data_IF_217503908654
#
_entry.id   IF_217503908654
#
_cell.length_a   1.000
_cell.length_b   1.000
_cell.length_c   1.000
_cell.angle_alpha   90.00
_cell.angle_beta   90.00
_cell.angle_gamma   90.00
#
_symmetry.space_group_name_H-M   'P 1'
#
loop_
_entity.id
_entity.type
_entity.pdbx_description
1 polymer ?
#
# COMPACT_ATOMS: atom_id res chain seq x y z
N UNK A 1 -16.44 -3.91 4.76
CA UNK A 1 -15.84 -2.65 4.06
C UNK A 1 -16.70 -2.18 3.22
N UNK A 2 -16.72 -0.62 2.71
CA UNK A 2 -17.43 -0.45 1.30
C UNK A 2 -16.14 0.54 0.78
N UNK A 3 -15.72 0.42 -0.21
CA UNK A 3 -14.74 1.59 -0.96
C UNK A 3 -15.73 3.12 -1.28
N UNK A 4 -16.22 3.84 -1.31
CA UNK A 4 -16.43 4.88 -1.10
C UNK A 4 -16.12 5.72 -2.56
N UNK A 5 -16.89 5.76 -3.46
CA UNK A 5 -16.23 6.46 -4.96
C UNK A 5 -15.41 5.21 -5.19
N UNK A 6 -14.88 4.40 -5.22
CA UNK A 6 -13.76 3.35 -5.40
C UNK A 6 -12.25 3.56 -5.26
N UNK A 7 -12.69 4.33 -3.87
CA UNK A 7 -11.52 4.80 -3.01
C UNK A 7 -11.38 4.73 -1.62
N UNK A 8 -10.66 3.89 -0.66
CA UNK A 8 -10.67 3.60 0.32
C UNK A 8 -9.18 4.59 1.12
N UNK A 9 -9.77 5.08 1.74
CA UNK A 9 -8.09 5.70 2.46
C UNK A 9 -7.89 5.16 4.10
N UNK A 10 -6.49 4.61 3.89
CA UNK A 10 -6.23 3.40 4.77
C UNK A 10 -4.98 4.11 5.70
N UNK A 11 -5.40 5.30 7.01
CA UNK A 11 -4.05 5.87 7.90
C UNK A 11 -3.67 4.55 8.70
N UNK A 12 -2.30 4.90 8.53
CA UNK A 12 -1.27 3.95 9.05
C UNK A 12 -0.43 4.63 10.03
N UNK A 13 0.02 4.34 11.23
CA UNK A 13 0.94 5.06 12.28
C UNK A 13 2.35 4.47 11.54
N UNK A 14 2.91 5.79 11.33
CA UNK A 14 4.02 5.50 10.87
C UNK A 14 5.63 6.69 11.09
N UNK A 15 7.04 6.25 11.17
CA UNK A 15 7.94 7.17 11.62
C UNK A 15 7.69 8.00 10.87
N UNK A 16 7.10 9.44 10.69
CA UNK A 16 7.12 10.47 9.68
C UNK A 16 7.16 11.87 10.66
N UNK A 17 7.46 13.12 10.18
CA UNK A 17 8.04 14.25 10.94
C UNK A 17 6.71 14.82 11.17
N UNK A 18 7.01 15.38 12.61
CA UNK A 18 6.26 15.99 13.53
C UNK A 18 5.40 17.25 12.81
N UNK A 19 4.01 17.42 12.75
CA UNK A 19 2.89 17.09 14.22
C UNK A 19 2.42 16.13 13.61
N UNK A 20 2.63 15.55 12.01
CA UNK A 20 2.30 13.96 11.32
C UNK A 20 2.42 12.79 12.05
N UNK A 21 1.55 12.51 12.64
CA UNK A 21 2.26 10.62 13.27
C UNK A 21 1.11 9.43 12.03
N UNK A 22 0.99 9.95 11.31
CA UNK A 22 0.33 9.05 10.24
C UNK A 22 0.17 9.13 8.75
N UNK A 23 0.60 8.88 8.11
CA UNK A 23 0.41 8.51 6.32
C UNK A 23 -0.64 7.76 5.87
N UNK A 24 -0.99 7.63 4.77
CA UNK A 24 -2.22 7.17 4.14
C UNK A 24 -1.57 6.02 2.83
N UNK A 25 -2.02 4.92 3.32
CA UNK A 25 -2.04 4.25 1.97
C UNK A 25 -3.75 4.23 1.35
N UNK A 26 -3.70 3.68 0.10
CA UNK A 26 -5.32 3.97 -0.75
C UNK A 26 -5.50 2.55 -1.21
N UNK A 27 -6.74 2.11 -0.76
CA UNK A 27 -7.18 0.90 -1.70
C UNK A 27 -7.84 1.93 -2.74
N UNK A 28 -7.46 1.41 -4.15
CA UNK A 28 -8.64 2.20 -5.47
C UNK A 28 -9.33 0.81 -6.38
N UNK A 29 -10.14 1.24 -6.80
CA UNK A 29 -10.82 0.43 -7.87
C UNK A 29 -11.91 0.01 -6.89
N UNK A 30 -12.95 -1.51 -7.92
CA UNK A 30 -13.73 -1.68 -7.86
C UNK A 30 -13.77 -2.56 -7.24
N UNK A 31 -13.74 -4.03 -8.69
CA UNK A 31 -13.20 -5.23 -8.31
C UNK A 31 -11.97 -5.57 -8.57
N UNK A 32 -11.48 -4.73 -9.89
CA UNK A 32 -9.55 -5.11 -9.89
C UNK A 32 -8.98 -3.83 -8.92
N UNK A 33 -8.45 -4.15 -7.70
CA UNK A 33 -8.20 -3.14 -6.77
C UNK A 33 -6.33 -3.28 -6.76
N UNK A 34 -5.96 -2.02 -6.59
CA UNK A 34 -4.56 -1.35 -6.57
C UNK A 34 -4.54 -0.59 -5.47
N UNK A 35 -3.16 -1.20 -4.45
CA UNK A 35 -2.78 -0.48 -3.20
C UNK A 35 -2.07 0.33 -3.56
N UNK A 36 -2.37 1.15 -3.05
CA UNK A 36 -0.90 2.90 -2.95
C UNK A 36 -0.62 2.94 -1.90
N UNK A 37 0.71 3.11 -1.53
CA UNK A 37 1.60 3.27 -0.86
C UNK A 37 1.50 2.58 0.59
N UNK A 38 1.72 1.60 0.79
CA UNK A 38 1.73 0.82 1.91
C UNK A 38 3.14 1.26 2.36
N UNK A 39 2.13 1.91 3.87
CA UNK A 39 3.09 3.33 4.41
C UNK A 39 4.14 2.77 5.75
N UNK A 40 3.80 1.84 6.27
CA UNK A 40 4.22 1.74 7.83
C UNK A 40 4.99 0.53 7.87
N UNK A 41 6.15 0.31 8.20
CA UNK A 41 7.10 -0.75 9.15
C UNK A 41 6.77 -1.39 10.23
N UNK A 42 5.61 -0.95 10.90
CA UNK A 42 5.29 -1.47 12.07
C UNK A 42 4.39 -2.59 11.99
N UNK A 43 4.76 -3.38 12.75
CA UNK A 43 4.17 -4.84 12.70
C UNK A 43 2.26 -4.68 12.87
N UNK A 44 2.22 -4.24 13.51
CA UNK A 44 0.96 -3.79 14.40
C UNK A 44 0.23 -3.29 13.06
N UNK A 45 0.61 -2.41 12.70
CA UNK A 45 0.07 -1.68 11.99
C UNK A 45 -0.04 -2.10 10.44
N UNK A 46 1.04 -2.82 10.16
CA UNK A 46 0.53 -3.82 8.91
C UNK A 46 -0.59 -4.89 9.05
N UNK A 47 -0.46 -5.61 10.39
CA UNK A 47 -1.85 -5.76 10.84
C UNK A 47 -3.32 -5.53 10.37
N UNK A 48 -3.12 -4.42 10.43
CA UNK A 48 -4.66 -3.53 10.49
C UNK A 48 -4.61 -3.28 8.70
N UNK A 49 -3.75 -3.46 7.97
CA UNK A 49 -3.68 -3.29 6.70
C UNK A 49 -4.23 -4.93 6.09
N UNK A 50 -3.36 -5.98 6.50
CA UNK A 50 -4.29 -6.89 5.85
C UNK A 50 -4.71 -7.16 6.38
N UNK A 51 -5.71 -6.92 7.42
CA UNK A 51 -6.95 -7.29 7.95
C UNK A 51 -8.39 -6.70 6.85
N UNK A 52 -7.51 -5.05 6.09
CA UNK A 52 -8.45 -4.79 5.78
C UNK A 52 -8.47 -5.20 3.64
N UNK A 53 -7.09 -5.32 3.23
CA UNK A 53 -7.08 -6.01 2.40
C UNK A 53 -7.88 -7.75 1.89
N UNK A 54 -7.57 -8.13 3.06
CA UNK A 54 -8.39 -9.65 3.66
C UNK A 54 -9.72 -9.45 2.99
N UNK A 55 -10.38 -8.32 3.80
CA UNK A 55 -11.61 -8.09 4.10
C UNK A 55 -12.52 -7.74 2.18
N UNK A 56 -11.49 -6.76 1.58
CA UNK A 56 -11.53 -6.32 0.54
C UNK A 56 -11.94 -7.48 -0.92
N UNK A 57 -10.93 -8.25 -0.58
CA UNK A 57 -11.09 -10.04 -1.68
C UNK A 57 -11.77 -10.77 -0.88
N UNK A 58 -12.30 -10.85 -0.01
CA UNK A 58 -13.62 -11.83 0.54
C UNK A 58 -14.50 -10.88 0.16
N UNK A 59 -14.76 -9.68 -0.42
CA UNK A 59 -16.20 -9.16 -0.50
C UNK A 59 -16.17 -9.08 -2.15
N UNK A 60 -15.17 -9.67 -3.05
CA UNK A 60 -14.99 -9.96 -4.65
C UNK A 60 -13.77 -9.53 -5.13
N UNK A 61 -13.48 -8.44 -4.37
CA UNK A 61 -12.19 -7.51 -5.02
C UNK A 61 -10.76 -8.29 -5.31
N UNK A 62 -10.41 -8.18 -6.16
CA UNK A 62 -9.03 -8.96 -6.82
C UNK A 62 -7.80 -7.96 -6.71
N UNK A 63 -6.92 -8.04 -5.94
CA UNK A 63 -5.60 -7.07 -5.89
C UNK A 63 -5.05 -7.27 -7.09
N UNK A 64 -4.52 -6.15 -7.92
CA UNK A 64 -3.78 -6.02 -9.00
C UNK A 64 -2.54 -5.86 -9.26
N UNK A 65 -2.20 -4.94 -8.26
CA UNK A 65 -0.91 -4.90 -8.07
C UNK A 65 -0.93 -3.48 -6.90
N UNK A 66 1.11 -3.26 -6.30
CA UNK A 66 1.14 -1.97 -5.62
C UNK A 66 1.32 -0.95 -6.49
N UNK A 67 1.30 0.20 -6.15
CA UNK A 67 1.46 1.82 -6.93
C UNK A 67 2.32 2.20 -5.79
N UNK A 68 3.61 3.16 -5.89
CA UNK A 68 4.10 3.90 -5.21
C UNK A 68 4.21 5.29 -6.21
N UNK A 69 3.84 6.18 -4.88
CA UNK A 69 3.67 7.19 -5.22
C UNK A 69 5.51 8.14 -5.14
N UNK A 70 5.99 7.70 -4.15
CA UNK A 70 7.14 7.96 -3.45
C UNK A 70 7.93 7.17 -3.28
N UNK A 71 9.49 7.75 -2.81
CA UNK A 71 10.59 6.74 -2.58
C UNK A 71 10.90 6.50 -1.17
N UNK A 72 10.16 7.68 -0.21
CA UNK A 72 10.07 7.85 1.55
C UNK A 72 9.86 6.46 1.86
N UNK A 73 10.58 6.63 3.35
CA UNK A 73 10.17 5.36 4.14
C UNK A 73 8.92 5.46 4.58
N UNK A 74 8.35 6.43 4.98
CA UNK A 74 6.82 6.71 5.17
C UNK A 74 5.75 6.69 4.21
N UNK A 75 5.99 5.98 2.89
CA UNK A 75 4.78 5.71 1.80
C UNK A 75 5.76 4.22 1.13
N UNK A 76 6.74 3.87 2.06
CA UNK A 76 6.98 2.14 1.08
C UNK A 76 7.34 1.48 2.51
N UNK A 77 7.13 1.53 3.83
CA UNK A 77 7.26 1.11 4.78
C UNK A 77 7.02 -1.01 4.89
N UNK A 78 5.59 -1.15 3.93
CA UNK A 78 5.21 -2.26 4.14
C UNK A 78 5.17 -2.64 2.41
N UNK A 79 5.96 -2.10 1.88
CA UNK A 79 6.04 -2.70 0.52
C UNK A 79 6.56 -4.26 0.66
N UNK A 80 7.72 -4.73 0.81
CA UNK A 80 8.22 -6.02 0.68
C UNK A 80 7.23 -7.10 1.39
N UNK A 81 6.35 -6.85 2.64
CA UNK A 81 5.92 -7.67 3.19
C UNK A 81 4.63 -7.55 2.02
N UNK A 82 4.11 -6.36 1.68
CA UNK A 82 3.00 -6.59 1.13
C UNK A 82 2.74 -7.45 -0.53
N UNK A 83 3.77 -7.38 -1.41
CA UNK A 83 4.50 -8.09 -2.59
C UNK A 83 4.73 -9.53 -2.25
N UNK A 84 5.19 -9.61 -0.59
CA UNK A 84 5.22 -11.02 -0.74
C UNK A 84 3.89 -11.98 -0.27
N UNK A 85 3.32 -11.19 0.67
CA UNK A 85 2.13 -11.78 0.86
C UNK A 85 0.87 -12.31 0.18
N UNK A 86 0.87 -11.24 -0.68
CA UNK A 86 -0.55 -11.49 -1.95
C UNK A 86 0.32 -11.75 -3.53
N UNK A 87 1.61 -11.83 -3.28
CA UNK A 87 2.38 -12.20 -4.49
C UNK A 87 1.84 -11.06 -6.15
N UNK A 88 2.00 -9.80 -5.60
CA UNK A 88 1.85 -8.87 -6.51
C UNK A 88 2.88 -8.03 -7.47
N UNK A 89 2.89 -7.62 -8.36
CA UNK A 89 3.63 -6.69 -9.21
C UNK A 89 3.50 -5.03 -8.78
N UNK A 90 4.99 -4.60 -8.58
CA UNK A 90 4.85 -3.47 -8.23
C UNK A 90 5.32 -2.27 -9.45
N UNK A 91 4.48 -0.94 -9.39
CA UNK A 91 4.56 -0.31 -10.50
C UNK A 91 4.83 1.01 -9.57
N UNK A 92 5.38 2.00 -10.62
CA UNK A 92 6.20 3.43 -10.01
C UNK A 92 6.45 3.97 -11.21
N UNK A 93 6.47 5.43 -11.07
CA UNK A 93 6.99 6.19 -11.84
C UNK A 93 8.82 5.98 -11.86
N UNK A 94 9.04 5.96 -13.04
CA UNK A 94 10.76 5.66 -13.16
C UNK A 94 11.81 6.69 -12.41
N UNK A 95 11.71 7.38 -12.21
CA UNK A 95 12.48 8.24 -11.19
C UNK A 95 12.51 7.67 -9.71
N UNK A 96 11.25 7.24 -9.09
CA UNK A 96 11.47 6.84 -8.23
C UNK A 96 11.72 5.10 -7.81
N UNK A 97 11.80 4.59 -9.05
CA UNK A 97 12.19 2.78 -9.45
C UNK A 97 13.19 3.34 -9.52
N UNK A 98 14.34 4.62 -9.82
CA UNK A 98 16.65 4.80 -9.93
C UNK A 98 16.33 4.76 -8.78
N UNK A 99 15.77 5.38 -7.45
CA UNK A 99 16.23 5.50 -5.95
C UNK A 99 15.39 4.15 -5.28
N UNK A 100 15.13 2.98 -5.87
CA UNK A 100 14.62 1.86 -4.84
C UNK A 100 15.24 0.76 -5.68
N UNK A 101 16.51 0.85 -6.43
CA UNK A 101 16.87 -0.55 -7.34
C UNK A 101 17.20 -1.64 -6.81
N UNK A 102 16.51 -2.10 -5.75
CA UNK A 102 16.21 -3.31 -4.74
C UNK A 102 14.93 -4.15 -5.22
N UNK A 103 14.10 -3.26 -5.76
CA UNK A 103 13.10 -3.67 -5.82
C UNK A 103 12.81 -3.78 -7.52
N UNK A 104 11.85 -4.79 -7.61
CA UNK A 104 11.55 -5.22 -8.94
C UNK A 104 10.45 -4.96 -9.43
N UNK A 105 10.40 -3.97 -10.49
CA UNK A 105 9.29 -3.00 -11.02
C UNK A 105 8.48 -4.01 -12.05
N UNK A 106 7.36 -3.90 -12.83
CA UNK A 106 6.59 -4.40 -13.48
C UNK A 106 6.40 -2.98 -14.58
#
# INVERSE_FOLDING_TARGET
MKLHQGILQIPLETPTKLPATHTNAYLVGDRKLYLIDPSTPDPSEQEKLWRLLDQATAEGGKLQGVLLTHDHPDHIGAVEETLIRYELPLYAHPLAAESLPHFDFS
#
